data_IF_777936280825
#
_entry.id   IF_777936280825
#
_cell.length_a   1.000
_cell.length_b   1.000
_cell.length_c   1.000
_cell.angle_alpha   90.00
_cell.angle_beta   90.00
_cell.angle_gamma   90.00
#
_symmetry.space_group_name_H-M   'P 1'
#
loop_
_entity.id
_entity.type
_entity.pdbx_description
1 polymer ?
#
# COMPACT_ATOMS: atom_id res chain seq x y z
N UNK A 1 -18.73 -30.46 -17.36
CA UNK A 1 -18.64 -30.40 -15.70
C UNK A 1 -17.22 -30.18 -15.53
N UNK A 2 -17.50 -28.97 -14.69
CA UNK A 2 -16.48 -28.21 -13.93
C UNK A 2 -15.41 -28.99 -13.01
N UNK A 3 -14.31 -29.13 -12.69
CA UNK A 3 -13.54 -29.09 -11.65
C UNK A 3 -12.67 -27.89 -11.47
N UNK A 4 -13.11 -26.56 -11.42
CA UNK A 4 -12.34 -25.49 -10.95
C UNK A 4 -11.24 -25.43 -9.63
N UNK A 5 -9.87 -25.84 -9.70
CA UNK A 5 -8.94 -26.12 -8.61
C UNK A 5 -8.60 -24.34 -7.55
N UNK A 6 -8.88 -23.84 -6.78
CA UNK A 6 -9.11 -22.39 -5.95
C UNK A 6 -7.49 -22.22 -5.56
N UNK A 7 -6.67 -23.18 -5.83
CA UNK A 7 -5.40 -22.55 -4.78
C UNK A 7 -4.04 -22.86 -6.02
N UNK A 8 -4.44 -22.54 -7.01
CA UNK A 8 -2.91 -22.14 -8.21
C UNK A 8 -2.22 -21.02 -8.48
N UNK A 9 -2.36 -20.22 -7.12
CA UNK A 9 -1.05 -18.71 -7.61
C UNK A 9 0.43 -19.07 -8.09
N UNK A 10 0.37 -18.71 -9.69
CA UNK A 10 1.25 -18.51 -10.30
C UNK A 10 2.42 -17.13 -9.24
N UNK A 11 3.62 -17.42 -9.27
CA UNK A 11 4.06 -16.78 -8.48
C UNK A 11 4.84 -15.98 -9.37
N UNK A 12 5.15 -15.98 -10.50
CA UNK A 12 6.26 -15.38 -10.95
C UNK A 12 5.46 -15.64 -12.69
N UNK A 13 4.39 -14.77 -13.01
CA UNK A 13 3.71 -13.90 -14.35
C UNK A 13 2.89 -13.44 -14.28
N UNK A 14 3.36 -11.64 -14.81
CA UNK A 14 2.77 -10.51 -15.32
C UNK A 14 1.48 -10.05 -14.55
N UNK A 15 1.92 -9.51 -13.60
CA UNK A 15 0.97 -8.07 -13.13
C UNK A 15 1.11 -7.28 -14.44
N UNK A 16 0.75 -7.02 -15.38
CA UNK A 16 1.00 -5.90 -15.87
C UNK A 16 -0.96 -5.53 -16.05
N UNK A 17 -0.68 -4.53 -15.18
CA UNK A 17 -1.67 -2.95 -15.12
C UNK A 17 -2.82 -3.01 -16.33
N UNK A 18 -3.95 -3.20 -15.00
CA UNK A 18 -5.18 -3.03 -16.08
C UNK A 18 -4.97 -1.26 -15.78
N UNK A 19 -5.04 -0.62 -16.62
CA UNK A 19 -5.14 0.12 -17.13
C UNK A 19 -6.01 0.26 -18.76
N UNK A 20 -7.66 0.54 -18.66
CA UNK A 20 -8.06 1.18 -20.04
C UNK A 20 -7.66 2.54 -19.99
N UNK A 21 -7.28 2.68 -21.16
CA UNK A 21 -7.63 4.01 -21.70
C UNK A 21 -6.87 4.10 -23.23
N UNK A 22 -7.18 3.79 -24.53
CA UNK A 22 -6.92 3.30 -25.48
C UNK A 22 -6.83 5.41 -26.09
N UNK A 23 -5.57 4.98 -27.08
CA UNK A 23 -5.53 6.02 -27.74
C UNK A 23 -4.09 6.07 -28.71
N UNK A 24 -4.11 5.97 -30.10
CA UNK A 24 -2.83 5.65 -30.79
C UNK A 24 -1.52 6.75 -30.81
N UNK A 25 -0.71 6.40 -31.42
CA UNK A 25 -0.30 6.32 -32.49
C UNK A 25 1.16 5.93 -32.81
N UNK A 26 1.64 5.35 -34.25
CA UNK A 26 2.91 5.49 -34.72
C UNK A 26 4.07 5.12 -33.79
N UNK A 27 4.81 3.95 -34.73
CA UNK A 27 5.68 3.63 -35.53
C UNK A 27 6.48 2.87 -36.07
N UNK A 28 6.71 2.77 -37.58
CA UNK A 28 8.10 2.40 -38.09
C UNK A 28 7.47 0.89 -38.47
N UNK A 29 7.05 0.25 -39.70
CA UNK A 29 7.81 -0.47 -40.75
C UNK A 29 9.25 -1.11 -40.67
N UNK A 30 9.18 -2.86 -40.83
CA UNK A 30 9.84 -3.22 -42.26
C UNK A 30 9.36 -4.60 -42.10
N UNK A 31 8.98 -5.26 -43.98
CA UNK A 31 9.04 -6.49 -43.79
C UNK A 31 8.54 -6.76 -45.08
N UNK A 32 9.26 -7.16 -46.60
CA UNK A 32 8.99 -7.09 -48.02
C UNK A 32 8.35 -8.51 -48.41
N UNK A 33 7.64 -7.75 -49.46
CA UNK A 33 6.96 -8.70 -50.43
C UNK A 33 6.54 -10.36 -50.42
N UNK A 34 5.03 -10.57 -50.50
CA UNK A 34 4.98 -10.97 -52.32
C UNK A 34 3.38 -10.48 -52.24
N UNK A 35 3.19 -10.42 -53.59
CA UNK A 35 1.94 -9.91 -54.48
C UNK A 35 1.60 -11.70 -55.20
N UNK A 36 0.48 -12.22 -55.21
CA UNK A 36 -0.54 -11.16 -55.82
C UNK A 36 -2.04 -11.81 -55.88
N UNK A 37 -3.00 -10.53 -56.65
CA UNK A 37 -3.88 -10.93 -56.54
C UNK A 37 -5.58 -11.20 -55.76
N UNK A 38 -5.96 -10.07 -55.28
CA UNK A 38 -7.31 -10.18 -54.45
C UNK A 38 -8.35 -9.03 -55.30
N UNK A 39 -9.58 -9.10 -55.73
CA UNK A 39 -10.41 -8.08 -55.97
C UNK A 39 -11.21 -7.78 -55.19
N UNK A 40 -11.00 -6.17 -54.97
CA UNK A 40 -11.52 -5.47 -53.56
C UNK A 40 -12.22 -4.23 -53.86
N UNK A 41 -13.64 -4.30 -53.28
CA UNK A 41 -14.60 -3.15 -54.06
C UNK A 41 -14.57 -1.80 -53.46
N UNK A 42 -14.62 -0.63 -53.88
CA UNK A 42 -13.79 0.72 -53.33
C UNK A 42 -14.66 1.16 -51.97
N UNK A 43 -13.70 1.27 -50.99
CA UNK A 43 -14.56 1.97 -49.98
C UNK A 43 -15.44 3.41 -49.90
N UNK A 44 -16.36 2.97 -49.28
CA UNK A 44 -17.13 3.86 -48.76
C UNK A 44 -16.75 5.34 -47.94
N UNK A 45 -16.84 6.37 -48.36
CA UNK A 45 -16.91 7.65 -47.64
C UNK A 45 -17.57 7.86 -46.25
N UNK A 46 -16.59 7.91 -44.97
CA UNK A 46 -17.31 8.41 -43.54
C UNK A 46 -17.95 9.56 -43.61
N UNK A 47 -18.92 9.55 -42.51
CA UNK A 47 -19.29 11.25 -42.78
C UNK A 47 -18.78 11.85 -41.37
N UNK A 48 -18.99 13.12 -41.70
CA UNK A 48 -18.53 13.71 -40.58
C UNK A 48 -18.92 14.11 -39.27
N UNK A 49 -18.18 13.83 -38.52
CA UNK A 49 -17.93 13.65 -37.49
C UNK A 49 -18.29 15.17 -36.54
N UNK A 50 -19.83 15.68 -35.80
CA UNK A 50 -19.93 16.65 -34.86
C UNK A 50 -18.97 16.93 -33.95
N UNK A 51 -18.03 18.21 -33.72
CA UNK A 51 -16.96 18.39 -32.42
C UNK A 51 -18.02 18.17 -31.14
N UNK A 52 -17.32 17.79 -29.95
CA UNK A 52 -18.08 17.43 -28.80
C UNK A 52 -18.01 18.54 -28.25
N UNK A 53 -19.20 19.30 -27.61
CA UNK A 53 -18.36 20.53 -27.25
C UNK A 53 -17.94 20.56 -26.09
N UNK A 54 -16.92 21.24 -25.69
CA UNK A 54 -16.16 21.69 -24.56
C UNK A 54 -16.84 22.23 -23.14
N UNK A 55 -17.74 21.37 -22.86
CA UNK A 55 -18.59 21.62 -21.28
C UNK A 55 -18.71 20.46 -21.09
N UNK A 56 -17.75 20.57 -19.75
CA UNK A 56 -17.79 19.43 -18.97
C UNK A 56 -16.59 19.15 -18.11
N UNK A 57 -15.44 20.27 -18.12
CA UNK A 57 -14.28 19.94 -17.67
C UNK A 57 -14.48 20.78 -16.58
N UNK A 58 -15.21 20.36 -15.93
CA UNK A 58 -15.20 20.72 -14.04
C UNK A 58 -13.78 20.57 -13.64
N UNK A 59 -13.06 21.57 -13.38
CA UNK A 59 -11.89 20.96 -12.65
C UNK A 59 -11.95 20.19 -11.40
N UNK A 60 -11.17 18.79 -11.84
CA UNK A 60 -11.07 17.79 -10.92
C UNK A 60 -9.60 18.20 -10.55
N UNK A 61 -10.10 19.13 -9.08
CA UNK A 61 -8.99 19.17 -8.69
C UNK A 61 -7.96 18.18 -7.85
N UNK A 62 -7.19 17.85 -8.27
CA UNK A 62 -5.76 16.77 -7.90
C UNK A 62 -5.99 16.69 -5.77
N UNK A 63 -6.31 15.62 -5.35
CA UNK A 63 -6.09 15.98 -4.55
C UNK A 63 -5.29 16.38 -3.58
N UNK A 64 -4.86 17.37 -2.29
CA UNK A 64 -3.87 17.96 -2.19
C UNK A 64 -2.63 16.55 -1.74
N UNK A 65 -1.59 16.91 -2.49
CA UNK A 65 -0.19 15.87 -2.22
C UNK A 65 0.26 15.97 -1.19
N UNK A 66 0.67 14.84 -0.20
CA UNK A 66 1.02 14.73 0.86
C UNK A 66 2.22 15.53 1.09
N UNK A 67 3.07 16.07 2.07
CA UNK A 67 4.71 16.05 1.71
C UNK A 67 5.74 15.27 2.51
N UNK A 68 7.15 15.12 2.14
CA UNK A 68 7.60 13.97 2.60
C UNK A 68 7.86 14.38 4.06
N UNK A 69 7.82 13.10 5.40
CA UNK A 69 7.96 13.28 6.52
C UNK A 69 9.81 12.88 6.69
N UNK A 70 10.64 14.18 7.22
CA UNK A 70 12.30 14.13 7.60
C UNK A 70 12.33 13.68 8.96
N UNK A 71 12.86 12.13 8.96
CA UNK A 71 13.38 11.65 10.71
C UNK A 71 14.12 12.76 10.70
N UNK A 72 14.44 13.48 11.82
CA UNK A 72 15.74 14.13 12.50
C UNK A 72 16.42 13.28 13.16
N UNK A 73 15.49 12.33 14.12
CA UNK A 73 15.86 11.78 15.10
C UNK A 73 15.95 10.79 15.54
N UNK A 74 15.88 9.41 16.35
CA UNK A 74 14.94 8.32 16.92
C UNK A 74 13.67 8.86 16.63
N UNK A 75 12.22 7.52 16.47
CA UNK A 75 11.52 7.83 15.96
C UNK A 75 10.43 7.55 17.74
N UNK A 76 11.56 7.47 18.68
CA UNK A 76 10.62 7.42 20.57
C UNK A 76 9.79 6.48 20.32
N UNK A 77 9.91 5.46 19.99
CA UNK A 77 9.39 4.03 20.10
C UNK A 77 9.49 3.92 21.20
N UNK A 78 8.22 3.08 22.09
CA UNK A 78 8.02 3.22 23.65
C UNK A 78 9.34 1.63 24.01
N UNK A 79 9.60 1.51 25.14
CA UNK A 79 10.42 0.78 25.84
C UNK A 79 10.02 -0.02 26.22
N UNK A 80 8.76 -0.51 26.51
CA UNK A 80 7.61 -2.32 26.26
C UNK A 80 7.61 -2.63 24.79
N UNK A 81 7.25 -3.79 24.84
CA UNK A 81 6.05 -4.32 23.97
C UNK A 81 4.39 -3.81 23.77
N UNK A 82 4.49 -4.11 25.01
CA UNK A 82 2.50 -3.83 25.63
C UNK A 82 2.67 -2.01 25.29
N UNK A 83 3.44 -1.15 25.70
CA UNK A 83 3.42 0.53 25.21
C UNK A 83 3.25 0.16 23.41
N UNK A 84 4.42 -0.07 22.90
CA UNK A 84 4.46 -0.40 22.16
C UNK A 84 2.86 -0.77 20.74
N UNK A 85 2.35 -1.91 21.90
CA UNK A 85 1.21 -2.33 21.22
C UNK A 85 -0.45 -1.15 21.36
N UNK A 86 0.28 -0.30 22.12
CA UNK A 86 -0.87 1.07 22.55
C UNK A 86 -0.55 1.89 20.92
N UNK A 87 0.28 2.22 21.36
CA UNK A 87 1.41 3.01 20.50
C UNK A 87 0.79 2.57 18.78
N UNK A 88 0.75 1.32 18.04
CA UNK A 88 0.13 0.50 17.19
C UNK A 88 -1.60 0.83 16.78
N UNK A 89 -2.24 0.35 17.83
CA UNK A 89 -3.60 0.59 17.74
C UNK A 89 -4.11 2.00 17.80
N UNK A 90 -3.09 3.20 18.67
CA UNK A 90 -3.13 4.79 18.25
C UNK A 90 -2.80 4.89 17.13
N UNK A 91 -1.92 4.54 16.48
CA UNK A 91 -1.73 4.43 15.20
C UNK A 91 -2.44 4.22 13.76
N UNK A 92 -3.08 3.21 14.09
CA UNK A 92 -4.45 2.12 13.27
C UNK A 92 -5.73 3.34 13.05
N UNK A 93 -5.84 3.52 14.63
CA UNK A 93 -7.09 4.41 14.25
C UNK A 93 -6.97 6.04 13.97
N UNK A 94 -5.20 6.81 14.12
CA UNK A 94 -5.35 7.45 13.18
C UNK A 94 -5.12 7.66 11.93
N UNK A 95 -4.61 6.80 11.12
CA UNK A 95 -4.21 6.04 9.99
C UNK A 95 -6.24 6.01 9.05
N UNK A 96 -6.44 5.05 9.93
CA UNK A 96 -8.28 5.28 9.47
C UNK A 96 -8.91 6.70 9.77
N UNK A 97 -8.63 7.84 10.83
CA UNK A 97 -9.38 9.06 10.42
C UNK A 97 -8.57 9.66 9.10
N UNK A 98 -7.83 9.78 8.61
CA UNK A 98 -6.57 10.55 8.04
C UNK A 98 -7.64 9.75 6.59
N UNK A 99 -7.71 8.51 6.92
CA UNK A 99 -8.38 7.94 5.07
C UNK A 99 -9.58 8.59 4.94
N UNK A 100 -10.41 8.43 6.18
CA UNK A 100 -11.69 8.82 6.44
C UNK A 100 -11.97 10.46 5.36
N UNK A 101 -11.11 11.02 6.42
CA UNK A 101 -11.44 12.36 5.87
C UNK A 101 -10.46 13.15 4.44
N UNK A 102 -9.63 11.88 3.61
CA UNK A 102 -9.15 12.32 2.01
C UNK A 102 -8.79 13.25 2.21
N UNK A 103 -7.71 13.50 3.22
CA UNK A 103 -6.61 14.22 3.72
C UNK A 103 -5.37 13.84 3.60
N UNK A 104 -4.38 14.50 3.21
CA UNK A 104 -2.60 14.40 3.62
C UNK A 104 -2.52 14.02 4.93
N UNK A 105 -1.95 13.60 5.45
CA UNK A 105 -1.59 13.68 7.00
C UNK A 105 -0.58 14.79 6.89
N UNK A 106 -1.23 15.39 8.60
CA UNK A 106 -0.48 16.55 8.65
C UNK A 106 0.77 16.28 9.53
N UNK A 107 2.42 16.83 9.69
CA UNK A 107 3.76 16.78 10.18
C UNK A 107 3.30 16.04 11.79
N UNK A 108 2.90 16.60 12.58
CA UNK A 108 2.55 15.70 13.86
C UNK A 108 1.71 14.36 13.68
N UNK A 109 0.60 14.28 12.43
CA UNK A 109 0.32 12.85 12.29
C UNK A 109 1.04 12.30 11.54
N UNK A 110 2.27 12.34 10.85
CA UNK A 110 3.54 11.92 10.23
C UNK A 110 3.75 11.08 11.50
N UNK A 111 4.43 11.99 12.10
CA UNK A 111 5.23 12.16 13.25
C UNK A 111 4.63 10.91 14.37
N UNK A 112 3.65 10.68 14.74
CA UNK A 112 2.72 9.79 15.25
C UNK A 112 2.95 8.49 14.44
N UNK A 113 2.32 8.59 13.23
CA UNK A 113 2.07 7.06 12.50
C UNK A 113 3.52 6.41 11.97
N UNK A 114 4.82 7.18 12.23
CA UNK A 114 5.79 6.56 12.03
C UNK A 114 6.47 5.59 13.10
N UNK A 115 5.83 5.91 14.39
CA UNK A 115 5.84 4.63 14.83
C UNK A 115 5.46 2.92 15.41
N UNK A 116 4.15 3.26 14.26
CA UNK A 116 3.92 1.90 13.96
C UNK A 116 4.97 0.57 13.83
N UNK A 117 5.10 -0.08 14.02
CA UNK A 117 5.81 -1.37 14.43
C UNK A 117 5.25 -2.16 14.21
N UNK A 118 4.02 -2.57 13.50
CA UNK A 118 3.64 -3.54 13.48
C UNK A 118 3.44 -5.08 14.47
N UNK A 119 2.85 -6.04 13.95
CA UNK A 119 2.77 -6.73 15.35
C UNK A 119 3.93 -8.07 15.32
N UNK A 120 5.06 -7.81 14.56
CA UNK A 120 5.85 -9.04 14.45
C UNK A 120 6.41 -9.49 15.34
N UNK A 121 6.65 -8.68 16.58
CA UNK A 121 7.35 -9.00 17.91
C UNK A 121 6.70 -10.20 18.55
N UNK A 122 7.10 -11.74 18.93
CA UNK A 122 6.68 -12.53 19.35
C UNK A 122 5.61 -12.27 20.42
N UNK A 123 6.26 -11.35 21.65
CA UNK A 123 5.36 -11.22 23.22
C UNK A 123 4.02 -10.17 22.13
N UNK A 124 4.16 -9.40 21.82
CA UNK A 124 3.26 -8.58 20.99
C UNK A 124 2.43 -9.36 20.00
N UNK A 125 2.69 -10.13 19.25
CA UNK A 125 1.84 -11.58 18.87
C UNK A 125 1.09 -12.46 19.78
N UNK A 126 1.59 -12.81 20.61
CA UNK A 126 1.35 -13.47 21.88
C UNK A 126 0.18 -13.09 22.91
N UNK A 127 0.56 -11.55 22.83
CA UNK A 127 -0.16 -10.80 23.68
C UNK A 127 -1.39 -10.26 22.88
N UNK A 128 -1.59 -9.63 22.17
CA UNK A 128 -2.83 -8.60 21.71
C UNK A 128 -3.69 -9.90 20.77
N UNK A 129 -3.28 -11.05 20.16
CA UNK A 129 -3.91 -11.23 19.80
C UNK A 129 -4.64 -12.73 20.21
N UNK A 130 -5.88 -13.04 20.50
CA UNK A 130 -6.51 -14.67 20.65
C UNK A 130 -5.51 -15.71 20.34
N UNK A 131 -5.28 -16.48 21.01
CA UNK A 131 -4.68 -17.92 20.76
C UNK A 131 -5.97 -18.70 20.08
N UNK A 132 -5.63 -19.14 19.34
CA UNK A 132 -6.25 -20.53 18.60
C UNK A 132 -7.12 -20.93 20.10
N UNK A 133 -7.91 -21.72 20.38
CA UNK A 133 -9.14 -22.62 21.32
C UNK A 133 -8.76 -22.24 22.78
N UNK A 134 -8.34 -20.47 22.69
CA UNK A 134 -8.56 -19.39 23.62
C UNK A 134 -10.04 -18.85 23.96
N UNK A 135 -10.64 -18.37 24.90
CA UNK A 135 -11.75 -17.57 24.55
C UNK A 135 -11.47 -16.07 25.10
N UNK A 136 -9.89 -15.98 25.72
CA UNK A 136 -9.53 -14.87 26.47
C UNK A 136 -8.29 -13.78 25.60
N UNK A 137 -7.89 -13.09 26.01
CA UNK A 137 -6.77 -12.55 25.61
C UNK A 137 -5.55 -12.91 27.01
N UNK A 138 -4.08 -12.82 26.44
CA UNK A 138 -3.40 -13.16 27.92
C UNK A 138 -3.58 -12.29 28.82
N UNK A 139 -3.03 -12.75 29.83
CA UNK A 139 -3.38 -11.79 31.25
C UNK A 139 -2.34 -10.47 31.04
N UNK A 140 -3.17 -9.23 31.35
CA UNK A 140 -2.90 -7.91 31.38
C UNK A 140 -2.74 -7.28 29.81
N UNK A 141 -3.22 -8.36 28.92
CA UNK A 141 -3.40 -7.64 27.32
C UNK A 141 -5.27 -7.30 26.79
N UNK A 142 -5.83 -7.96 27.88
CA UNK A 142 -6.91 -7.91 27.27
C UNK A 142 -8.31 -7.00 27.33
N UNK A 143 -7.34 -5.33 27.81
CA UNK A 143 -7.59 -4.12 27.47
C UNK A 143 -7.39 -3.83 26.02
N UNK A 144 -6.28 -4.09 25.42
CA UNK A 144 -5.23 -3.90 23.97
C UNK A 144 -5.97 -4.59 23.19
N UNK A 145 -6.54 -5.62 23.23
CA UNK A 145 -6.41 -7.19 22.60
C UNK A 145 -8.06 -6.80 22.21
N UNK A 146 -8.85 -6.27 23.21
CA UNK A 146 -10.49 -5.86 22.62
C UNK A 146 -10.13 -4.62 22.56
N UNK A 147 -9.59 -3.39 22.32
CA UNK A 147 -8.93 -2.13 22.26
C UNK A 147 -8.81 -2.61 20.14
N UNK A 148 -8.03 -3.57 20.30
CA UNK A 148 -7.32 -3.42 18.20
C UNK A 148 -8.43 -4.41 18.17
N UNK A 149 -9.41 -5.21 18.59
CA UNK A 149 -10.47 -6.17 17.59
C UNK A 149 -12.08 -5.01 17.88
N UNK A 150 -11.98 -3.74 18.16
CA UNK A 150 -12.85 -3.25 18.25
C UNK A 150 -12.54 -2.00 17.01
N UNK A 151 -11.49 -1.95 16.83
CA UNK A 151 -10.35 -0.86 16.21
C UNK A 151 -10.47 -1.51 14.53
N UNK A 152 -10.47 -2.53 14.64
CA UNK A 152 -10.25 -2.87 12.52
C UNK A 152 -11.54 -3.91 12.22
N UNK A 153 -11.69 -4.45 11.01
CA UNK A 153 -12.49 -5.19 10.93
C UNK A 153 -12.21 -7.03 10.82
N UNK A 154 -13.20 -7.77 10.63
CA UNK A 154 -12.38 -9.17 11.10
C UNK A 154 -11.33 -9.37 9.84
N UNK A 155 -11.18 -9.28 8.80
CA UNK A 155 -10.63 -9.53 7.37
C UNK A 155 -9.35 -8.62 8.37
N UNK A 156 -8.80 -7.26 8.49
CA UNK A 156 -7.98 -6.27 8.92
C UNK A 156 -7.05 -7.40 10.39
N UNK A 157 -8.22 -7.12 11.09
CA UNK A 157 -7.95 -8.41 12.29
C UNK A 157 -7.07 -10.03 12.15
N UNK A 158 -7.63 -10.16 11.20
CA UNK A 158 -6.91 -11.98 11.07
C UNK A 158 -5.65 -11.80 9.97
N UNK A 159 -6.17 -10.48 9.19
CA UNK A 159 -4.59 -10.13 8.40
C UNK A 159 -3.45 -9.81 9.13
N UNK A 160 -3.71 -9.04 10.18
CA UNK A 160 -2.83 -8.54 11.29
C UNK A 160 -2.13 -9.91 12.10
N UNK A 161 -3.31 -10.52 12.46
CA UNK A 161 -2.36 -11.63 13.66
C UNK A 161 -1.85 -13.02 12.55
N UNK A 162 -1.26 -12.81 11.29
CA UNK A 162 -0.83 -13.48 10.42
C UNK A 162 0.64 -12.05 10.11
N UNK A 163 1.19 -11.42 10.54
CA UNK A 163 2.13 -10.36 10.24
C UNK A 163 3.30 -11.28 11.10
N UNK A 164 2.80 -12.00 11.88
CA UNK A 164 4.18 -12.61 13.06
C UNK A 164 5.17 -12.94 12.18
N UNK A 165 4.99 -14.26 11.11
CA UNK A 165 5.91 -15.05 10.83
C UNK A 165 7.15 -14.84 10.15
N UNK A 166 7.20 -13.38 10.15
CA UNK A 166 8.47 -12.91 9.16
C UNK A 166 9.04 -11.72 9.54
N UNK A 167 8.79 -11.07 10.73
CA UNK A 167 9.35 -9.85 10.87
C UNK A 167 11.11 -9.61 11.64
N UNK A 168 11.79 -9.70 11.02
CA UNK A 168 12.70 -9.23 11.56
C UNK A 168 13.14 -7.72 12.11
N UNK A 169 13.47 -7.85 13.01
CA UNK A 169 13.56 -6.22 13.82
C UNK A 169 15.33 -6.32 13.53
N UNK A 170 15.53 -4.86 12.87
CA UNK A 170 16.69 -4.52 12.81
C UNK A 170 16.96 -2.94 13.89
N UNK A 171 17.80 -3.49 15.24
CA UNK A 171 17.57 -2.19 16.10
C UNK A 171 17.91 -0.63 15.27
N UNK A 172 17.20 0.29 15.71
CA UNK A 172 17.04 1.46 14.95
C UNK A 172 18.35 2.09 15.08
N UNK A 173 18.97 2.05 15.88
CA UNK A 173 20.40 2.29 16.27
C UNK A 173 21.46 1.70 14.61
N UNK A 174 21.21 0.75 14.37
CA UNK A 174 21.88 0.20 13.50
C UNK A 174 21.27 0.39 12.44
N UNK A 175 20.42 0.65 11.68
CA UNK A 175 19.60 1.79 10.30
C UNK A 175 20.24 2.97 10.69
N UNK A 176 20.36 3.57 11.62
CA UNK A 176 21.20 5.19 11.13
C UNK A 176 22.77 4.89 11.50
N UNK A 177 23.46 4.38 12.24
CA UNK A 177 24.53 3.87 11.93
C UNK A 177 24.71 3.43 9.69
N UNK A 178 23.84 2.51 9.48
CA UNK A 178 24.22 2.14 7.76
C UNK A 178 23.82 3.52 7.08
N UNK A 179 22.18 4.13 7.61
CA UNK A 179 22.16 5.53 6.59
C UNK A 179 23.49 6.54 6.84
N UNK A 180 23.92 6.64 8.60
CA UNK A 180 25.06 7.71 8.10
C UNK A 180 26.33 7.16 7.14
N UNK A 181 26.38 6.01 7.09
CA UNK A 181 27.21 5.10 6.15
C UNK A 181 26.76 5.20 4.86
N UNK A 182 25.76 5.05 4.32
CA UNK A 182 25.13 5.78 2.79
C UNK A 182 25.61 7.50 2.72
N UNK A 183 25.09 8.39 3.59
CA UNK A 183 25.35 9.69 3.63
C UNK A 183 26.39 10.70 3.29
N UNK A 184 27.65 9.57 3.77
CA UNK A 184 29.10 9.89 3.60
C UNK A 184 29.53 9.58 2.16
N UNK A 185 29.14 7.99 1.42
CA UNK A 185 29.29 8.30 0.12
C UNK A 185 28.22 9.18 -1.01
N UNK A 186 28.28 10.10 -0.44
CA UNK A 186 27.42 11.18 -1.05
C UNK A 186 25.71 11.00 -1.76
N UNK A 187 25.48 10.26 -0.94
CA UNK A 187 23.71 9.71 -1.17
C UNK A 187 22.65 10.89 0.18
N UNK A 188 21.98 11.50 -0.50
CA UNK A 188 21.10 12.28 0.19
C UNK A 188 19.66 12.25 -0.59
N UNK A 189 18.70 12.82 0.52
CA UNK A 189 17.39 12.92 0.02
C UNK A 189 17.39 14.19 -0.19
N UNK A 190 16.75 14.21 -1.77
CA UNK A 190 15.72 15.85 -2.17
C UNK A 190 15.00 16.05 -0.77
N UNK A 191 15.87 17.43 -0.18
CA UNK A 191 14.58 18.02 0.43
C UNK A 191 13.12 18.62 -0.57
#
# INVERSE_FOLDING_TARGET
MSHDDPFTLDLFGDTALFSGLGLGLTAFSDSPADDPDDDDPAPHSPAPAVPATADGQLLRRAPPKGENFHLAGMRGLARSWRERARDNVAAIRLAASIVDEQRPASVDEQAALIRFTGFGASELANGVFRRPGEDGFRKGWEEIGAELESTVDAGDYASLSRCTQYAHFTPEYIIRAIWAGVQREGVAWSR
#
